data_IF_743686962077
#
_entry.id   IF_743686962077
#
_cell.length_a   1.000
_cell.length_b   1.000
_cell.length_c   1.000
_cell.angle_alpha   90.00
_cell.angle_beta   90.00
_cell.angle_gamma   90.00
#
_symmetry.space_group_name_H-M   'P 1'
#
loop_
_entity.id
_entity.type
_entity.pdbx_description
1 polymer ?
#
# COMPACT_ATOMS: atom_id res chain seq x y z
N UNK A 1 -73.49 -24.02 6.53
CA UNK A 1 -73.67 -24.35 4.60
C UNK A 1 -72.08 -24.21 3.86
N UNK A 2 -71.93 -25.08 3.13
CA UNK A 2 -70.97 -25.31 2.40
C UNK A 2 -70.71 -24.63 1.09
N UNK A 3 -69.78 -24.02 0.54
CA UNK A 3 -69.06 -23.94 -0.87
C UNK A 3 -68.38 -23.08 -1.20
N UNK A 4 -66.79 -23.73 -1.48
CA UNK A 4 -66.16 -24.25 -2.53
C UNK A 4 -66.27 -23.56 -3.42
N UNK A 5 -64.97 -23.22 -4.09
CA UNK A 5 -64.45 -22.61 -5.00
C UNK A 5 -62.68 -23.22 -4.87
N UNK A 6 -62.91 -23.96 -5.63
CA UNK A 6 -61.56 -24.96 -6.24
C UNK A 6 -61.12 -24.92 -7.28
N UNK A 7 -60.26 -23.64 -7.67
CA UNK A 7 -59.51 -23.83 -8.96
C UNK A 7 -58.41 -23.29 -8.52
N UNK A 8 -56.31 -23.01 -9.01
CA UNK A 8 -56.11 -24.05 -9.60
C UNK A 8 -54.72 -23.82 -9.34
N UNK A 9 -54.22 -25.05 -9.48
CA UNK A 9 -52.39 -25.64 -9.35
C UNK A 9 -51.86 -25.02 -10.30
N UNK A 10 -50.33 -25.11 -10.25
CA UNK A 10 -49.38 -25.15 -9.60
C UNK A 10 -48.26 -24.22 -9.85
N UNK A 11 -47.12 -24.05 -8.90
CA UNK A 11 -45.79 -23.99 -8.92
C UNK A 11 -45.17 -22.84 -9.69
N UNK A 12 -44.58 -22.11 -9.28
CA UNK A 12 -43.29 -21.29 -9.17
C UNK A 12 -42.33 -21.07 -8.18
N UNK A 13 -40.87 -22.04 -8.20
CA UNK A 13 -39.61 -21.79 -7.79
C UNK A 13 -39.25 -20.63 -6.40
N UNK A 14 -38.56 -21.34 -5.62
CA UNK A 14 -38.08 -21.15 -4.81
C UNK A 14 -36.66 -20.53 -5.19
N UNK A 15 -36.78 -19.21 -5.41
CA UNK A 15 -35.46 -18.44 -5.49
C UNK A 15 -34.96 -17.80 -4.14
N UNK A 16 -34.04 -18.54 -3.79
CA UNK A 16 -32.76 -18.16 -2.38
C UNK A 16 -31.67 -17.53 -3.73
N UNK A 17 -31.82 -16.35 -3.50
CA UNK A 17 -31.15 -15.64 -4.04
C UNK A 17 -30.53 -14.84 -2.24
N UNK A 18 -29.45 -15.27 -1.92
CA UNK A 18 -27.67 -15.34 -1.91
C UNK A 18 -27.53 -13.90 -1.94
N UNK A 19 -27.65 -13.17 -0.92
CA UNK A 19 -26.57 -12.91 -0.20
C UNK A 19 -24.96 -12.29 -0.64
N UNK A 20 -25.11 -10.98 -0.26
CA UNK A 20 -24.61 -10.15 -0.63
C UNK A 20 -23.38 -10.12 -1.94
N UNK A 21 -23.83 -9.38 -2.97
CA UNK A 21 -22.75 -8.85 -4.00
C UNK A 21 -22.12 -7.77 -2.96
N UNK A 22 -21.58 -7.68 -2.01
CA UNK A 22 -20.77 -7.20 -1.40
C UNK A 22 -19.71 -7.08 -2.44
N UNK A 23 -19.62 -5.98 -3.53
CA UNK A 23 -18.21 -5.50 -4.15
C UNK A 23 -17.11 -6.19 -3.81
N UNK A 24 -16.77 -6.89 -4.17
CA UNK A 24 -15.15 -7.41 -3.73
C UNK A 24 -14.20 -6.42 -4.11
N UNK A 25 -13.96 -5.87 -3.79
CA UNK A 25 -12.81 -4.46 -4.00
C UNK A 25 -11.89 -6.38 -4.09
N UNK A 26 -12.17 -6.08 -5.36
CA UNK A 26 -10.60 -7.26 -5.33
C UNK A 26 -9.49 -6.50 -5.34
N UNK A 27 -8.54 -7.45 -4.16
CA UNK A 27 -7.61 -7.08 -2.96
C UNK A 27 -6.60 -6.40 -4.79
N UNK A 28 -6.54 -5.42 -4.71
CA UNK A 28 -5.76 -4.87 -6.09
C UNK A 28 -4.29 -4.91 -5.43
N UNK A 29 -3.63 -6.10 -6.21
CA UNK A 29 -2.55 -6.23 -6.60
C UNK A 29 -1.80 -4.75 -6.27
N UNK A 30 -1.00 -4.67 -5.24
CA UNK A 30 0.08 -3.05 -4.88
C UNK A 30 0.65 -2.88 -6.41
N UNK A 31 0.49 -1.46 -6.92
CA UNK A 31 0.87 -1.46 -8.30
C UNK A 31 2.07 -0.04 -7.65
N UNK A 32 3.66 -1.19 -7.56
CA UNK A 32 4.69 -0.05 -6.46
C UNK A 32 5.31 0.76 -7.57
N UNK A 33 4.90 0.39 -9.01
CA UNK A 33 5.91 1.50 -10.12
C UNK A 33 5.46 2.70 -9.88
N UNK A 34 6.49 3.62 -10.14
CA UNK A 34 5.84 5.01 -9.78
C UNK A 34 6.98 6.13 -9.21
N UNK A 35 6.77 7.30 -8.98
CA UNK A 35 7.11 8.24 -8.56
C UNK A 35 5.98 8.59 -6.91
N UNK A 36 7.23 8.40 -5.99
CA UNK A 36 6.34 8.46 -4.80
C UNK A 36 7.01 9.89 -3.63
N UNK A 37 5.97 10.43 -3.06
CA UNK A 37 6.50 11.75 -2.71
C UNK A 37 6.22 11.47 -0.89
N UNK A 38 7.44 11.10 -0.04
CA UNK A 38 7.26 11.08 1.18
C UNK A 38 7.19 11.95 2.47
N UNK A 39 7.11 11.61 3.45
CA UNK A 39 7.17 12.47 4.81
C UNK A 39 8.08 11.58 5.89
N UNK A 40 9.13 11.88 6.20
CA UNK A 40 9.94 11.12 7.17
C UNK A 40 9.67 12.11 8.34
N UNK A 41 8.92 11.62 9.86
CA UNK A 41 8.78 12.40 10.72
C UNK A 41 10.04 11.96 11.84
N UNK A 42 11.00 13.11 11.71
CA UNK A 42 12.16 12.78 12.17
C UNK A 42 11.85 13.38 13.55
N UNK A 43 11.70 12.95 14.85
CA UNK A 43 10.92 13.26 16.24
C UNK A 43 9.71 14.12 16.72
N UNK A 44 9.23 14.78 17.55
CA UNK A 44 8.31 15.20 18.30
C UNK A 44 8.59 15.98 19.03
N UNK A 45 7.65 17.35 18.65
CA UNK A 45 7.84 18.68 19.56
C UNK A 45 8.63 19.78 18.72
N UNK A 46 8.83 20.86 19.56
CA UNK A 46 9.07 22.11 18.76
C UNK A 46 10.41 22.07 18.25
N UNK A 47 10.32 21.76 17.04
CA UNK A 47 11.64 21.81 16.17
C UNK A 47 12.15 20.01 15.21
N UNK A 48 10.79 19.59 15.83
CA UNK A 48 11.11 18.14 14.84
C UNK A 48 11.14 18.67 13.32
N UNK A 49 11.86 18.17 12.66
CA UNK A 49 11.87 18.50 10.86
C UNK A 49 12.24 17.37 10.13
N UNK A 50 10.74 17.37 9.10
CA UNK A 50 10.26 16.50 8.25
C UNK A 50 11.24 16.17 7.38
N UNK A 51 12.08 15.39 6.94
CA UNK A 51 12.65 15.18 5.53
C UNK A 51 11.19 14.74 4.36
N UNK A 52 11.76 15.32 3.05
CA UNK A 52 10.69 15.27 2.35
C UNK A 52 11.82 14.10 1.28
N UNK A 53 11.34 12.85 1.12
CA UNK A 53 11.85 11.93 0.66
C UNK A 53 11.32 11.57 -0.64
N UNK A 54 11.66 11.73 -2.12
CA UNK A 54 11.15 11.08 -3.38
C UNK A 54 11.51 9.70 -3.39
N UNK A 55 11.07 8.86 -3.54
CA UNK A 55 10.36 7.35 -4.25
C UNK A 55 10.52 6.94 -5.43
N UNK A 56 11.12 6.36 -6.10
CA UNK A 56 11.24 6.28 -7.60
C UNK A 56 11.50 4.01 -7.56
N UNK A 57 10.13 4.19 -8.31
CA UNK A 57 9.89 2.52 -8.16
C UNK A 57 9.77 2.10 -9.61
N UNK A 58 10.59 1.37 -10.42
CA UNK A 58 10.53 0.80 -11.89
C UNK A 58 9.99 -0.77 -11.98
N UNK A 59 10.11 -1.07 -13.11
CA UNK A 59 10.12 -2.49 -13.65
C UNK A 59 11.41 -2.51 -13.43
N UNK A 60 12.06 -3.97 -12.84
CA UNK A 60 13.60 -4.58 -13.67
C UNK A 60 13.37 -5.43 -13.99
N UNK A 61 14.42 -6.15 -14.57
CA UNK A 61 14.48 -7.34 -15.46
C UNK A 61 13.57 -8.39 -14.63
N UNK A 62 13.67 -8.94 -13.82
CA UNK A 62 13.15 -9.99 -12.96
C UNK A 62 11.59 -9.69 -11.96
N UNK A 63 12.43 -8.48 -10.76
CA UNK A 63 11.92 -7.64 -10.01
C UNK A 63 11.74 -6.53 -10.15
N UNK A 64 11.63 -5.77 -9.23
CA UNK A 64 11.59 -3.86 -8.92
C UNK A 64 13.10 -3.65 -9.15
N UNK A 65 13.25 -2.27 -9.14
CA UNK A 65 14.21 -1.37 -8.80
C UNK A 65 13.56 -0.17 -8.68
N UNK A 66 14.52 0.52 -7.65
CA UNK A 66 14.18 1.74 -7.50
C UNK A 66 15.88 2.97 -6.63
N UNK A 67 15.24 3.67 -6.89
CA UNK A 67 16.13 4.89 -6.12
C UNK A 67 15.30 5.92 -5.37
N UNK A 68 15.71 6.42 -4.19
CA UNK A 68 15.18 7.95 -3.11
C UNK A 68 16.26 8.77 -3.13
N UNK A 69 15.55 9.98 -2.83
CA UNK A 69 16.18 11.27 -3.02
C UNK A 69 15.45 11.67 -1.95
N UNK A 70 16.32 13.14 -0.50
CA UNK A 70 15.90 14.06 -0.09
C UNK A 70 16.66 13.54 1.46
N UNK A 71 17.48 12.66 1.41
CA UNK A 71 17.89 12.21 3.19
C UNK A 71 19.44 13.75 3.26
N UNK A 72 19.06 14.81 2.03
CA UNK A 72 20.59 16.03 2.50
C UNK A 72 20.86 16.40 1.19
N UNK A 73 21.62 17.30 0.92
CA UNK A 73 21.16 18.14 -0.47
C UNK A 73 22.25 17.18 -1.16
N UNK A 74 23.47 16.36 -0.97
CA UNK A 74 24.31 15.91 -1.67
C UNK A 74 23.93 14.45 -1.92
N UNK A 75 22.55 14.12 -1.57
CA UNK A 75 22.40 12.44 -1.16
C UNK A 75 20.96 12.63 -2.41
N UNK A 76 21.51 12.11 -3.24
CA UNK A 76 20.46 12.06 -4.71
C UNK A 76 20.49 11.03 -5.13
N UNK A 77 19.51 10.03 -5.78
CA UNK A 77 19.48 8.81 -6.57
C UNK A 77 19.90 7.74 -6.06
N UNK A 78 20.06 7.78 -4.60
CA UNK A 78 20.30 6.59 -4.04
C UNK A 78 19.48 5.00 -4.07
N UNK A 79 20.74 4.33 -4.85
CA UNK A 79 19.94 2.87 -5.13
C UNK A 79 19.18 2.32 -3.53
N UNK A 80 18.21 1.87 -4.12
CA UNK A 80 17.28 0.59 -3.27
C UNK A 80 18.23 -0.92 -3.50
N UNK A 81 18.19 -1.67 -2.03
CA UNK A 81 18.70 -3.01 -2.48
C UNK A 81 17.53 -3.61 -1.67
N UNK A 82 17.66 -4.89 -1.86
CA UNK A 82 16.28 -5.72 -1.54
C UNK A 82 14.67 -5.55 -1.24
N UNK A 83 14.96 -4.30 -2.92
CA UNK A 83 13.36 -4.01 -3.14
C UNK A 83 12.14 -4.95 -3.00
N UNK A 84 11.47 -5.23 -1.42
CA UNK A 84 10.45 -6.97 -2.26
C UNK A 84 9.47 -6.29 -1.99
N UNK A 85 8.43 -6.80 -2.69
CA UNK A 85 6.79 -7.00 -2.49
C UNK A 85 6.22 -7.93 -2.63
N UNK A 86 5.85 -8.59 -0.86
CA UNK A 86 5.41 -9.51 -0.75
C UNK A 86 3.89 -8.90 -0.28
N UNK A 87 2.57 -9.38 -1.03
CA UNK A 87 1.51 -9.61 -0.37
C UNK A 87 0.82 -8.16 -0.73
N UNK A 88 0.77 -6.84 0.66
CA UNK A 88 0.95 -5.86 0.04
C UNK A 88 1.76 -5.11 0.95
N UNK A 89 3.40 -5.57 1.49
CA UNK A 89 4.06 -5.29 2.15
C UNK A 89 5.15 -5.01 1.14
N UNK A 90 5.23 -3.36 1.09
CA UNK A 90 6.92 -2.95 0.41
C UNK A 90 7.82 -3.20 1.44
N UNK A 91 9.02 -3.57 1.01
CA UNK A 91 11.00 -3.54 1.58
C UNK A 91 11.92 -3.62 1.00
N UNK A 92 12.68 -2.39 1.14
CA UNK A 92 13.67 -1.88 0.65
C UNK A 92 14.57 -1.35 1.79
N UNK A 93 15.88 -1.57 1.73
CA UNK A 93 17.57 -1.04 2.04
C UNK A 93 17.80 0.02 1.60
N UNK A 94 18.76 1.03 2.26
CA UNK A 94 19.39 2.47 1.40
C UNK A 94 20.54 2.45 1.92
N UNK A 95 21.58 1.29 1.78
CA UNK A 95 22.86 1.28 2.50
C UNK A 95 23.76 2.38 2.90
N UNK A 96 23.97 3.37 1.84
CA UNK A 96 24.30 4.61 1.87
C UNK A 96 23.97 5.90 2.98
N UNK A 97 22.68 5.51 3.82
CA UNK A 97 22.64 5.93 5.02
C UNK A 97 22.06 4.98 6.04
N UNK A 98 22.32 3.76 6.11
CA UNK A 98 21.85 2.67 6.97
C UNK A 98 20.28 2.46 7.48
N UNK A 99 20.05 2.98 6.35
CA UNK A 99 18.45 2.94 6.46
C UNK A 99 17.84 1.82 5.86
N UNK A 100 16.21 1.76 6.35
CA UNK A 100 15.45 0.64 6.10
C UNK A 100 14.26 0.67 5.99
N UNK A 101 13.11 0.25 4.65
CA UNK A 101 11.68 0.80 5.40
C UNK A 101 10.80 -0.36 4.99
N UNK A 102 9.74 -0.34 5.45
CA UNK A 102 8.36 -1.92 5.74
C UNK A 102 7.59 -1.09 6.13
N UNK A 103 6.49 -1.10 4.89
CA UNK A 103 5.03 -0.78 5.04
C UNK A 103 3.99 -1.01 3.76
N UNK A 104 2.94 -0.88 4.19
CA UNK A 104 1.92 -1.11 3.17
C UNK A 104 1.12 -0.41 2.46
N UNK A 105 0.83 -0.57 1.37
CA UNK A 105 0.37 0.07 0.45
C UNK A 105 -1.78 -0.07 0.77
N UNK A 106 -2.10 1.35 0.77
CA UNK A 106 -3.48 2.05 1.09
C UNK A 106 -4.04 2.66 -0.13
N UNK A 107 -4.11 2.26 -1.33
CA UNK A 107 -4.53 2.70 -2.66
C UNK A 107 -3.30 3.74 -2.97
N UNK A 108 -3.16 4.92 -2.66
CA UNK A 108 -2.36 5.61 -3.94
C UNK A 108 -0.99 5.90 -1.98
N UNK A 109 -1.23 5.71 -1.55
CA UNK A 109 -0.78 5.83 0.22
C UNK A 109 0.36 4.63 0.28
N UNK A 110 1.44 4.88 0.31
CA UNK A 110 2.36 3.67 1.25
C UNK A 110 2.96 3.92 2.70
N UNK A 111 2.87 3.23 3.32
CA UNK A 111 2.92 3.81 5.06
C UNK A 111 3.56 2.85 5.66
N UNK A 112 4.81 2.93 6.44
CA UNK A 112 5.88 2.44 7.33
C UNK A 112 6.55 2.90 8.01
N UNK A 113 7.69 1.89 8.27
CA UNK A 113 8.16 2.41 9.34
C UNK A 113 9.75 2.36 8.97
N UNK A 114 10.25 3.65 9.39
CA UNK A 114 11.89 3.97 8.21
C UNK A 114 12.98 3.79 9.38
N UNK A 115 13.62 2.80 9.52
CA UNK A 115 14.42 2.19 10.62
C UNK A 115 16.14 2.80 10.18
N UNK A 116 16.80 3.16 11.58
CA UNK A 116 18.39 3.82 11.29
C UNK A 116 18.74 3.34 11.96
N UNK A 117 19.79 2.33 12.14
CA UNK A 117 20.55 1.81 13.82
C UNK A 117 19.14 1.49 14.21
N UNK A 118 19.26 1.62 16.09
CA UNK A 118 18.25 1.73 16.55
C UNK A 118 16.82 2.44 16.97
N UNK A 119 17.29 3.56 16.25
CA UNK A 119 16.21 4.83 15.75
C UNK A 119 14.82 4.63 14.93
N UNK A 120 13.93 4.58 14.70
CA UNK A 120 12.53 4.57 14.12
C UNK A 120 11.65 5.51 13.75
N UNK A 121 11.22 5.83 12.59
CA UNK A 121 10.34 7.00 12.29
C UNK A 121 9.39 6.43 11.36
N UNK A 122 8.30 7.46 11.31
CA UNK A 122 6.80 6.99 10.77
C UNK A 122 7.63 7.63 9.12
N UNK A 123 7.20 6.96 8.40
CA UNK A 123 7.55 6.88 7.04
C UNK A 123 6.03 7.02 6.22
N UNK A 124 5.95 8.15 5.71
CA UNK A 124 4.27 7.87 5.00
C UNK A 124 4.33 8.34 3.32
N UNK A 125 4.65 7.90 2.60
CA UNK A 125 4.69 7.94 0.96
C UNK A 125 2.56 8.46 0.21
N UNK A 126 2.91 9.45 -0.60
CA UNK A 126 1.65 9.72 -1.20
C UNK A 126 2.47 9.52 -2.71
N UNK A 127 1.52 8.61 -3.51
CA UNK A 127 1.72 8.89 -4.97
C UNK A 127 1.92 10.12 -5.61
N UNK A 128 2.83 10.35 -6.12
CA UNK A 128 2.87 11.55 -7.02
C UNK A 128 1.75 11.43 -8.73
#
# INVERSE_FOLDING_TARGET
MRRMFSALLPLLLLFSQLGQVAAQDRALVPEPIGTWRGELAQGEGQGAKALRLVLHIRQGAEDYSGTIDGFGPELRNLKLESLVLVEDVLSFQVPQVDGRFAGNFYGDSLRGTWTRGEESWSLIFFRD
#
